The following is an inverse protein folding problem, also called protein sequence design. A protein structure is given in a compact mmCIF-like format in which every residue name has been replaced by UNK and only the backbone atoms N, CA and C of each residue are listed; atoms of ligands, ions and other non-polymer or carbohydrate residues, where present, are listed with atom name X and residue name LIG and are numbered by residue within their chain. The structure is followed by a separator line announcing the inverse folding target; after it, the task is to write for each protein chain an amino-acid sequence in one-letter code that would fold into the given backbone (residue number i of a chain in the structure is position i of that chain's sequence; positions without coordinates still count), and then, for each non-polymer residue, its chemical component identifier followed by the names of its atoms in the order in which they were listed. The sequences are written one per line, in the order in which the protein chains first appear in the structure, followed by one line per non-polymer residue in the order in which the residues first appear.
data_IF_041395489925
#
_entry.id   IF_041395489925
#
_cell.length_a   1.000
_cell.length_b   1.000
_cell.length_c   1.000
_cell.angle_alpha   90.00
_cell.angle_beta   90.00
_cell.angle_gamma   90.00
#
_symmetry.space_group_name_H-M   'P 1'
#
loop_
_entity.id
_entity.type
_entity.pdbx_description
1 polymer ?
#
# COMPACT_ATOMS: atom_id res chain seq x y z
N UNK A 1 -7.95 -21.50 -4.69
CA UNK A 1 -8.78 -21.49 -2.98
C UNK A 1 -10.25 -21.03 -3.44
N UNK A 2 -11.29 -21.35 -2.36
CA UNK A 2 -12.60 -20.86 -2.54
C UNK A 2 -12.12 -19.43 -2.36
N UNK A 3 -13.08 -18.37 -3.48
CA UNK A 3 -13.21 -17.44 -3.02
C UNK A 3 -13.89 -16.96 -1.31
N UNK A 4 -12.90 -17.03 -0.67
CA UNK A 4 -13.23 -16.13 0.78
C UNK A 4 -14.66 -15.27 0.96
N UNK A 5 -15.56 -15.41 1.37
CA UNK A 5 -16.26 -14.11 1.38
C UNK A 5 -15.60 -13.10 2.70
N UNK A 6 -14.77 -12.82 2.65
CA UNK A 6 -13.96 -12.07 3.92
C UNK A 6 -14.43 -10.58 3.72
N UNK A 7 -14.50 -10.04 2.96
CA UNK A 7 -15.03 -8.94 2.36
C UNK A 7 -16.17 -8.83 1.88
N UNK A 8 -17.24 -9.32 2.17
CA UNK A 8 -18.95 -10.06 1.75
C UNK A 8 -19.48 -8.55 2.01
N UNK A 9 -20.10 -7.98 1.27
CA UNK A 9 -21.61 -6.86 1.15
C UNK A 9 -20.55 -5.58 1.56
N UNK A 10 -19.10 -5.74 1.26
CA UNK A 10 -18.27 -4.41 1.96
C UNK A 10 -18.05 -3.48 0.67
N UNK A 11 -17.65 -2.18 0.58
CA UNK A 11 -17.59 -1.22 -0.27
C UNK A 11 -16.23 -0.63 0.06
N UNK A 12 -15.22 -1.13 -0.60
CA UNK A 12 -13.73 -0.40 -0.52
C UNK A 12 -13.35 0.94 -1.83
N UNK A 13 -12.90 1.58 -1.67
CA UNK A 13 -12.20 2.46 -2.69
C UNK A 13 -10.08 2.59 -2.65
N UNK A 14 -9.99 1.85 -3.66
CA UNK A 14 -8.53 1.64 -4.09
C UNK A 14 -7.78 2.55 -4.49
N UNK A 15 -6.95 3.69 -4.28
CA UNK A 15 -6.25 4.37 -4.77
C UNK A 15 -5.01 3.82 -5.75
N UNK A 16 -4.92 4.48 -6.89
CA UNK A 16 -3.44 3.81 -7.49
C UNK A 16 -4.25 2.68 -7.94
N UNK A 17 -5.62 1.87 -8.35
CA UNK A 17 -5.76 0.82 -8.50
C UNK A 17 -5.44 0.07 -9.50
N UNK A 18 -4.96 1.33 -10.88
CA UNK A 18 -4.21 0.34 -12.01
C UNK A 18 -2.76 0.03 -11.96
N UNK A 19 -2.24 -0.81 -13.11
CA UNK A 19 -0.74 -1.08 -12.78
C UNK A 19 0.14 -0.29 -14.06
N UNK A 20 1.34 -0.32 -14.35
CA UNK A 20 2.24 -0.16 -15.40
C UNK A 20 2.91 -1.21 -15.48
N UNK A 21 2.35 -1.69 -16.98
CA UNK A 21 3.39 -2.63 -17.15
C UNK A 21 3.06 -4.27 -17.04
N UNK A 22 2.99 -5.34 -17.13
CA UNK A 22 3.06 -6.69 -16.85
C UNK A 22 3.01 -7.06 -15.63
N UNK A 23 3.56 -6.28 -14.77
CA UNK A 23 3.76 -6.61 -13.10
C UNK A 23 2.82 -5.98 -12.54
N UNK A 24 1.90 -7.04 -12.19
CA UNK A 24 1.09 -6.29 -10.90
C UNK A 24 1.93 -5.39 -10.37
N UNK A 25 0.78 -3.66 -9.83
CA UNK A 25 1.31 -2.75 -8.61
C UNK A 25 0.58 -3.18 -7.54
N UNK A 26 0.75 -2.82 -6.20
CA UNK A 26 -0.21 -3.18 -5.26
C UNK A 26 -1.23 -3.11 -5.29
N UNK A 27 -1.88 -1.81 -5.68
CA UNK A 27 -3.15 -1.54 -5.80
C UNK A 27 -4.20 -2.45 -6.64
N UNK A 28 -3.67 -2.54 -7.94
CA UNK A 28 -3.98 -3.72 -9.02
C UNK A 28 -4.39 -4.87 -7.74
N UNK A 29 -2.86 -5.62 -7.16
CA UNK A 29 -3.28 -6.08 -6.35
C UNK A 29 -4.48 -6.78 -5.55
N UNK A 30 -4.50 -5.57 -4.74
CA UNK A 30 -5.48 -5.37 -3.49
C UNK A 30 -6.89 -5.09 -4.17
N UNK A 31 -6.85 -4.51 -5.41
CA UNK A 31 -8.44 -4.54 -5.52
C UNK A 31 -8.81 -5.91 -6.18
N UNK A 32 -8.10 -6.24 -6.87
CA UNK A 32 -8.49 -8.09 -7.22
C UNK A 32 -9.33 -8.92 -6.40
N UNK A 33 -7.98 -8.79 -5.48
CA UNK A 33 -8.60 -9.74 -4.25
C UNK A 33 -9.40 -9.37 -3.47
N UNK A 34 -9.54 -7.93 -3.07
CA UNK A 34 -11.03 -7.12 -2.67
C UNK A 34 -11.89 -7.88 -3.37
N UNK A 35 -12.03 -7.88 -4.38
CA UNK A 35 -13.29 -8.02 -5.15
C UNK A 35 -13.20 -9.78 -5.39
N UNK A 36 -12.68 -10.54 -5.56
CA UNK A 36 -12.50 -11.74 -4.98
C UNK A 36 -12.84 -12.47 -3.47
N UNK A 37 -12.75 -11.27 -2.71
CA UNK A 37 -13.40 -11.71 -1.15
C UNK A 37 -14.61 -11.06 -1.13
N UNK A 38 -15.36 -10.65 -2.06
CA UNK A 38 -16.99 -10.10 -2.54
C UNK A 38 -16.98 -8.68 -2.04
N UNK A 39 -15.66 -7.93 -2.26
CA UNK A 39 -16.12 -6.25 -2.10
C UNK A 39 -16.87 -5.50 -3.09
N UNK A 40 -17.48 -4.88 -3.33
CA UNK A 40 -17.62 -4.01 -4.34
C UNK A 40 -16.25 -2.92 -4.36
N UNK A 41 -15.89 -2.54 -5.26
CA UNK A 41 -14.70 -1.72 -5.78
C UNK A 41 -14.55 -1.04 -6.53
N UNK A 42 -14.50 0.43 -5.97
CA UNK A 42 -13.88 2.16 -6.74
C UNK A 42 -12.30 2.02 -6.17
N UNK A 43 -12.14 1.69 -8.05
CA UNK A 43 -10.65 1.70 -8.72
C UNK A 43 -10.81 3.74 -8.93
N UNK A 44 -9.59 4.12 -8.04
CA UNK A 44 -9.80 5.45 -8.23
C UNK A 44 -7.95 5.32 -8.74
N UNK A 45 -8.15 6.05 -10.03
CA UNK A 45 -6.41 6.33 -10.28
C UNK A 45 -6.65 7.56 -11.23
N UNK A 46 -5.69 7.98 -12.05
CA UNK A 46 -5.06 9.09 -12.77
C UNK A 46 -5.40 8.44 -14.29
N UNK A 47 -4.97 7.63 -14.29
CA UNK A 47 -4.84 6.91 -15.87
C UNK A 47 -6.15 5.79 -15.95
N UNK A 48 -7.12 5.98 -17.23
CA UNK A 48 -7.94 5.15 -17.05
C UNK A 48 -7.51 3.78 -18.13
N UNK A 49 -6.51 3.67 -18.62
CA UNK A 49 -6.20 2.45 -19.88
C UNK A 49 -5.84 1.27 -18.53
N UNK A 50 -4.96 2.37 -17.48
CA UNK A 50 -4.13 1.30 -16.56
C UNK A 50 -5.84 0.71 -15.30
N UNK A 51 -6.20 1.50 -15.51
CA UNK A 51 -8.11 1.62 -14.24
C UNK A 51 -8.94 0.28 -15.05
N UNK A 52 -9.25 0.44 -16.29
CA UNK A 52 -9.42 -0.66 -17.32
C UNK A 52 -8.76 -1.93 -17.25
N UNK A 53 -7.82 -2.05 -17.22
CA UNK A 53 -7.24 -3.72 -17.34
C UNK A 53 -7.04 -3.94 -15.57
N UNK A 54 -7.11 -3.47 -14.52
CA UNK A 54 -8.01 -4.28 -13.22
C UNK A 54 -9.81 -4.30 -13.52
N UNK A 55 -10.29 -3.52 -14.01
CA UNK A 55 -12.09 -3.57 -14.01
C UNK A 55 -11.74 -4.62 -15.03
N UNK A 56 -11.42 -4.87 -16.14
CA UNK A 56 -11.34 -6.15 -17.05
C UNK A 56 -11.15 -7.36 -16.20
N UNK A 57 -10.05 -7.50 -15.29
CA UNK A 57 -9.98 -8.81 -14.64
C UNK A 57 -11.04 -9.15 -13.33
N UNK A 58 -11.58 -8.16 -12.57
CA UNK A 58 -12.13 -7.90 -11.98
C UNK A 58 -13.78 -8.37 -12.22
N UNK A 59 -13.79 -7.68 -13.28
CA UNK A 59 -15.29 -8.13 -14.11
C UNK A 59 -15.35 -10.02 -14.93
N UNK A 60 -14.28 -9.94 -15.39
CA UNK A 60 -14.00 -11.55 -16.01
C UNK A 60 -13.93 -12.91 -15.08
N UNK A 61 -13.69 -12.27 -13.84
CA UNK A 61 -14.10 -13.43 -12.73
C UNK A 61 -15.22 -13.04 -11.77
N UNK A 62 -16.14 -12.38 -12.65
CA UNK A 62 -18.07 -12.14 -11.43
C UNK A 62 -17.59 -11.13 -10.73
N UNK A 63 -16.50 -10.43 -10.25
CA UNK A 63 -16.15 -9.63 -9.65
C UNK A 63 -17.20 -8.01 -9.94
N UNK A 64 -17.38 -7.24 -8.86
CA UNK A 64 -17.95 -5.93 -9.09
C UNK A 64 -17.22 -4.84 -8.68
N UNK A 65 -16.72 -3.97 -9.82
CA UNK A 65 -15.94 -2.72 -9.78
C UNK A 65 -16.64 -1.42 -10.84
N UNK A 66 -16.13 -0.28 -10.39
CA UNK A 66 -16.31 0.71 -10.94
C UNK A 66 -15.09 2.09 -11.16
N UNK A 67 -14.68 2.45 -12.27
CA UNK A 67 -13.88 3.50 -12.43
C UNK A 67 -14.17 4.64 -12.02
N UNK A 68 -13.31 5.11 -11.15
CA UNK A 68 -13.35 6.63 -10.86
C UNK A 68 -11.80 7.59 -11.55
N UNK A 69 -11.71 8.35 -12.27
CA UNK A 69 -10.51 9.29 -12.72
C UNK A 69 -10.60 10.46 -12.05
N UNK A 70 -9.03 10.39 -11.16
CA UNK A 70 -9.00 11.92 -10.45
C UNK A 70 -7.37 11.59 -9.68
N UNK A 71 -6.80 13.16 -9.36
CA UNK A 71 -5.74 12.81 -8.91
C UNK A 71 -6.40 13.41 -7.52
N UNK A 72 -4.85 12.32 -6.77
CA UNK A 72 -5.47 12.22 -4.94
C UNK A 72 -4.70 13.01 -4.39
N UNK A 73 -3.79 14.19 -5.13
CA UNK A 73 -3.66 14.81 -4.55
C UNK A 73 -4.02 16.31 -4.57
N UNK A 74 -4.85 16.61 -5.68
CA UNK A 74 -6.41 17.17 -5.36
C UNK A 74 -7.10 16.87 -4.81
N UNK A 75 -7.61 18.15 -3.64
CA UNK A 75 -8.81 18.21 -2.58
C UNK A 75 -10.51 17.71 -3.42
N UNK A 76 -10.22 18.84 -4.30
CA UNK A 76 -11.61 18.73 -4.73
C UNK A 76 -12.16 16.87 -5.21
N UNK A 77 -11.02 16.32 -6.02
CA UNK A 77 -10.74 14.53 -6.58
C UNK A 77 -11.09 14.09 -5.61
N UNK A 78 -10.63 14.30 -4.46
CA UNK A 78 -10.54 13.31 -3.32
C UNK A 78 -12.37 12.69 -2.71
N UNK A 79 -12.88 14.01 -2.20
CA UNK A 79 -14.01 14.39 -2.15
C UNK A 79 -15.01 13.65 -3.11
N UNK A 80 -14.67 13.81 -4.67
CA UNK A 80 -15.72 13.33 -5.58
C UNK A 80 -15.27 12.05 -5.53
N UNK A 81 -14.60 11.07 -5.57
CA UNK A 81 -13.79 10.42 -5.32
C UNK A 81 -15.01 9.50 -4.17
N UNK A 82 -14.87 9.95 -2.89
CA UNK A 82 -15.73 9.69 -1.96
C UNK A 82 -17.27 9.46 -2.36
N UNK A 83 -17.56 10.77 -2.68
CA UNK A 83 -19.43 10.64 -2.92
C UNK A 83 -19.54 9.95 -4.57
N UNK A 84 -18.65 9.58 -5.47
CA UNK A 84 -18.98 8.52 -6.44
C UNK A 84 -18.81 7.31 -5.65
N UNK A 85 -18.51 6.96 -4.27
CA UNK A 85 -18.44 5.66 -3.82
C UNK A 85 -19.96 5.36 -3.63
N UNK A 86 -20.19 6.78 -2.59
CA UNK A 86 -21.56 6.26 -2.13
C UNK A 86 -22.59 6.27 -3.28
N UNK A 87 -22.46 6.86 -4.57
CA UNK A 87 -23.52 6.78 -5.59
C UNK A 87 -23.78 5.95 -6.31
N UNK A 88 -22.58 5.10 -6.10
CA UNK A 88 -22.32 3.75 -7.17
C UNK A 88 -22.68 2.36 -5.99
N UNK A 89 -22.54 2.58 -4.99
CA UNK A 89 -22.48 1.62 -4.05
C UNK A 89 -23.27 1.57 -2.68
N UNK A 90 -23.69 2.73 -2.38
CA UNK A 90 -24.90 3.50 -1.18
C UNK A 90 -23.77 3.36 -0.23
N UNK A 91 -22.48 3.55 0.09
CA UNK A 91 -21.58 3.39 1.38
C UNK A 91 -20.45 3.47 0.80
N UNK A 92 -19.40 3.61 2.14
CA UNK A 92 -17.91 3.40 1.98
C UNK A 92 -17.39 2.68 3.18
N UNK A 93 -16.68 1.43 3.03
CA UNK A 93 -16.34 0.74 4.48
C UNK A 93 -15.18 0.57 4.64
N UNK A 94 -14.38 0.44 3.29
CA UNK A 94 -12.59 0.60 3.27
C UNK A 94 -12.36 1.44 2.26
N UNK A 95 -10.93 2.08 2.63
CA UNK A 95 -10.12 2.68 2.11
C UNK A 95 -8.89 2.51 2.04
N UNK A 96 -8.10 1.98 1.08
CA UNK A 96 -6.79 2.04 0.88
C UNK A 96 -6.36 3.42 -0.19
N UNK A 97 -5.42 3.58 0.93
CA UNK A 97 -4.48 4.71 0.34
C UNK A 97 -3.06 4.31 -0.01
N UNK A 98 -3.10 3.73 -0.85
CA UNK A 98 -1.97 3.20 -1.86
C UNK A 98 -1.21 4.18 -2.92
N UNK A 99 -1.68 4.88 -2.93
CA UNK A 99 -0.59 6.03 -4.32
C UNK A 99 0.58 6.20 -3.55
N UNK A 100 1.72 6.86 -3.99
CA UNK A 100 3.16 6.65 -4.20
C UNK A 100 3.75 7.07 -4.88
N UNK A 101 5.07 7.15 -4.95
CA UNK A 101 5.86 7.63 -5.70
C UNK A 101 7.46 8.27 -4.83
N UNK A 102 8.37 8.25 -5.98
CA UNK A 102 9.47 8.28 -5.60
C UNK A 102 9.90 9.74 -5.19
N UNK A 103 10.41 10.38 -4.29
CA UNK A 103 11.04 11.82 -4.25
C UNK A 103 12.81 11.57 -4.30
N UNK A 104 13.39 11.87 -5.04
CA UNK A 104 14.67 11.57 -5.60
C UNK A 104 15.79 12.40 -4.70
N UNK A 105 17.14 12.09 -4.16
CA UNK A 105 18.02 13.32 -3.31
C UNK A 105 18.29 12.26 -2.23
N UNK A 106 19.67 12.85 -1.73
CA UNK A 106 19.97 13.21 -0.34
C UNK A 106 19.81 14.87 -0.08
N UNK A 107 19.60 15.09 1.42
CA UNK A 107 19.48 16.39 1.68
C UNK A 107 19.86 16.95 0.83
N UNK A 108 21.22 17.50 0.48
CA UNK A 108 22.05 18.18 -0.20
C UNK A 108 21.64 18.05 -1.67
N UNK A 109 21.13 17.23 -2.00
CA UNK A 109 20.75 17.18 -3.84
C UNK A 109 19.60 17.47 -3.74
N UNK A 110 18.38 17.60 -2.61
CA UNK A 110 17.23 17.59 -2.83
C UNK A 110 16.23 19.23 -3.45
N UNK A 111 15.74 18.91 -4.47
CA UNK A 111 14.72 20.32 -4.98
C UNK A 111 13.40 20.49 -4.51
N UNK A 112 13.20 21.72 -4.35
CA UNK A 112 12.29 21.97 -3.41
C UNK A 112 10.74 21.77 -3.75
N UNK A 113 10.84 21.76 -5.63
CA UNK A 113 9.33 20.93 -5.85
C UNK A 113 9.36 19.71 -5.94
N UNK A 114 10.42 19.04 -6.32
CA UNK A 114 10.96 17.39 -6.01
C UNK A 114 10.31 17.04 -4.51
N UNK A 115 10.72 18.08 -3.62
CA UNK A 115 10.19 17.40 -1.98
C UNK A 115 8.17 17.73 -2.15
N UNK A 116 7.92 19.32 -2.57
CA UNK A 116 6.84 19.19 -2.62
C UNK A 116 5.86 17.90 -3.37
N UNK A 117 6.43 17.60 -4.36
CA UNK A 117 5.47 16.63 -5.24
C UNK A 117 5.51 15.47 -3.99
N UNK A 118 6.68 14.87 -3.65
CA UNK A 118 7.05 13.83 -2.40
C UNK A 118 6.15 13.81 -1.80
N UNK A 119 5.73 14.99 -1.42
CA UNK A 119 5.27 14.90 0.00
C UNK A 119 3.75 14.78 -0.60
N UNK A 120 3.50 16.07 -1.28
CA UNK A 120 2.03 16.12 -1.89
C UNK A 120 1.32 14.28 -2.41
N UNK A 121 2.09 13.48 -2.85
CA UNK A 121 1.69 12.22 -3.45
C UNK A 121 1.94 11.49 -2.23
N UNK A 122 3.06 11.30 -1.72
CA UNK A 122 2.65 10.30 -1.00
C UNK A 122 1.78 10.54 0.83
N UNK A 123 1.75 11.60 1.19
CA UNK A 123 1.44 11.49 2.73
C UNK A 123 0.13 12.62 2.60
N UNK A 124 0.08 13.72 1.59
CA UNK A 124 -1.03 14.67 1.58
C UNK A 124 -2.64 13.48 0.66
N UNK A 125 -2.27 13.25 -0.10
CA UNK A 125 -2.94 12.01 -0.99
C UNK A 125 -3.76 11.31 0.19
N UNK A 126 -2.97 10.98 1.27
CA UNK A 126 -3.80 9.62 2.55
C UNK A 126 -4.29 10.55 2.94
N UNK A 127 -3.98 11.82 3.65
CA UNK A 127 -4.90 12.75 4.37
C UNK A 127 -6.31 13.18 3.56
N UNK A 128 -5.70 13.85 2.61
CA UNK A 128 -6.93 14.03 1.98
C UNK A 128 -8.49 13.11 1.61
N UNK A 129 -7.73 11.78 1.33
CA UNK A 129 -8.66 10.88 0.68
C UNK A 129 -9.51 10.49 1.99
N UNK A 130 -8.40 10.26 3.33
CA UNK A 130 -9.12 9.99 4.57
C UNK A 130 -9.88 11.11 5.07
N UNK A 131 -9.88 12.29 4.77
CA UNK A 131 -11.04 13.46 5.08
C UNK A 131 -12.33 13.48 5.09
N UNK A 132 -12.26 13.14 3.55
CA UNK A 132 -13.78 13.07 3.23
C UNK A 132 -14.24 11.66 3.40
N UNK A 133 -13.26 10.32 3.49
CA UNK A 133 -13.41 8.85 3.54
C UNK A 133 -14.33 8.90 5.53
N UNK A 134 -13.55 9.55 6.51
CA UNK A 134 -13.87 9.29 7.97
C UNK A 134 -15.59 9.82 8.00
N UNK A 135 -16.03 11.27 7.17
CA UNK A 135 -16.99 10.80 8.09
C UNK A 135 -18.56 10.25 6.68
N UNK A 136 -17.70 9.94 6.06
CA UNK A 136 -19.04 8.81 4.90
C UNK A 136 -18.87 7.50 5.89
N UNK A 137 -17.71 6.63 6.30
CA UNK A 137 -17.59 5.82 6.83
C UNK A 137 -18.63 5.32 8.41
N UNK A 138 -18.34 6.77 9.09
CA UNK A 138 -19.30 7.09 10.50
C UNK A 138 -20.71 7.12 9.92
N UNK A 139 -21.17 7.75 9.44
CA UNK A 139 -22.63 7.36 8.86
C UNK A 139 -22.81 6.28 8.12
N UNK A 140 -22.12 5.16 8.21
CA UNK A 140 -22.69 3.66 7.69
C UNK A 140 -21.92 2.78 8.98
N UNK A 141 -21.80 3.17 9.81
CA UNK A 141 -21.40 2.58 11.12
C UNK A 141 -19.92 2.30 11.65
N UNK A 142 -19.29 2.64 10.74
CA UNK A 142 -17.84 2.66 11.22
C UNK A 142 -16.91 2.03 9.67
N UNK A 143 -15.46 1.72 9.58
CA UNK A 143 -14.44 1.44 8.33
C UNK A 143 -13.38 1.13 8.78
N UNK A 144 -12.73 1.13 7.85
CA UNK A 144 -11.57 0.16 7.67
C UNK A 144 -10.31 1.08 6.66
N UNK A 145 -9.58 2.06 7.21
CA UNK A 145 -8.89 2.90 6.36
C UNK A 145 -7.17 2.15 6.95
N UNK A 146 -6.79 1.96 5.62
CA UNK A 146 -5.35 1.18 5.51
C UNK A 146 -4.41 2.28 4.69
N UNK A 147 -3.27 2.35 4.95
CA UNK A 147 -2.40 3.35 4.62
C UNK A 147 -1.30 2.70 3.94
N UNK A 148 -0.50 2.93 3.28
CA UNK A 148 0.67 2.52 2.19
C UNK A 148 2.11 3.13 3.22
N UNK A 149 2.84 3.09 3.79
CA UNK A 149 4.34 2.96 4.27
C UNK A 149 5.09 2.52 3.43
N UNK A 150 6.29 2.15 4.46
CA UNK A 150 7.25 1.47 3.19
C UNK A 150 8.62 0.87 4.95
N UNK A 151 9.05 0.18 4.53
CA UNK A 151 10.47 -0.50 5.75
C UNK A 151 11.43 0.76 5.34
N UNK A 152 11.35 2.05 4.25
CA UNK A 152 12.14 3.22 4.67
C UNK A 152 11.55 4.25 5.51
N UNK A 153 10.39 3.73 5.70
CA UNK A 153 9.68 4.90 6.71
C UNK A 153 9.69 4.39 7.81
N UNK A 154 10.44 3.34 8.40
CA UNK A 154 10.77 2.72 9.86
C UNK A 154 12.06 2.50 10.08
N UNK A 155 13.22 2.18 8.77
CA UNK A 155 14.68 2.50 9.16
C UNK A 155 15.15 3.35 7.81
N UNK A 156 16.52 3.66 8.09
CA UNK A 156 16.95 4.30 6.39
C UNK A 156 17.66 3.04 5.95
N UNK A 157 17.13 2.78 4.08
CA UNK A 157 18.06 2.22 3.57
C UNK A 157 18.73 2.36 2.58
N UNK A 158 18.82 1.82 1.56
CA UNK A 158 20.20 2.15 1.19
C UNK A 158 19.78 3.14 -0.09
N UNK A 159 18.80 3.76 -0.43
CA UNK A 159 17.88 4.46 -1.66
C UNK A 159 18.12 5.76 -1.17
N UNK A 160 18.87 6.62 -1.67
CA UNK A 160 18.81 7.80 -1.61
C UNK A 160 17.61 8.67 -2.10
N UNK A 161 16.42 8.44 -0.72
CA UNK A 161 15.33 8.98 -1.23
C UNK A 161 14.77 9.53 -0.29
N UNK A 162 15.34 11.28 0.09
CA UNK A 162 14.97 11.56 1.85
C UNK A 162 13.88 11.57 1.80
N UNK A 163 12.79 12.37 0.85
CA UNK A 163 11.63 13.03 0.77
C UNK A 163 10.67 11.50 1.05
N UNK A 164 10.83 10.64 -0.12
CA UNK A 164 9.95 9.53 0.51
C UNK A 164 10.14 8.97 1.46
N UNK A 165 11.33 8.68 2.24
CA UNK A 165 11.40 7.54 3.13
C UNK A 165 10.57 8.53 4.54
N UNK A 166 11.01 10.29 4.70
CA UNK A 166 10.01 11.04 5.36
C UNK A 166 8.72 10.55 5.42
N UNK A 167 8.64 10.83 4.23
CA UNK A 167 6.91 10.86 4.05
C UNK A 167 6.23 9.41 4.32
N UNK A 168 7.08 8.58 4.05
CA UNK A 168 6.68 7.51 4.74
C UNK A 168 6.51 7.11 5.97
N UNK A 169 7.40 7.77 6.71
CA UNK A 169 7.68 7.09 8.45
C UNK A 169 6.49 8.58 8.58
N UNK A 170 5.92 9.42 8.37
CA UNK A 170 4.77 10.47 8.51
C UNK A 170 3.67 9.92 8.19
N UNK A 171 3.51 8.88 7.53
CA UNK A 171 2.49 8.20 7.12
C UNK A 171 2.40 7.10 7.93
N UNK A 172 3.28 6.63 8.89
CA UNK A 172 3.33 5.47 9.83
C UNK A 172 2.78 6.34 11.05
N UNK A 173 2.98 7.29 11.05
CA UNK A 173 2.49 8.20 12.27
C UNK A 173 1.23 8.68 12.29
N UNK A 174 0.97 8.70 11.03
CA UNK A 174 -0.32 9.78 11.01
C UNK A 174 -1.34 8.44 11.20
N UNK A 175 -1.03 7.42 10.96
CA UNK A 175 -2.07 5.73 11.13
C UNK A 175 -2.18 5.90 12.36
N UNK A 176 -0.85 5.73 13.56
CA UNK A 176 -1.44 5.65 14.73
C UNK A 176 -2.35 7.12 15.15
N UNK A 177 -2.31 7.76 14.85
CA UNK A 177 -2.74 9.26 15.54
C UNK A 177 -4.43 9.22 14.62
N UNK A 178 -4.75 9.07 13.76
CA UNK A 178 -6.09 8.34 13.17
C UNK A 178 -6.68 7.56 13.62
N UNK A 179 -6.24 6.44 14.44
CA UNK A 179 -6.34 5.24 14.51
C UNK A 179 -7.35 5.69 16.40
N UNK A 180 -6.14 6.54 16.78
CA UNK A 180 -6.59 7.60 18.54
C UNK A 180 -7.77 8.01 18.08
N UNK A 181 -7.94 9.07 17.55
CA UNK A 181 -8.71 9.89 16.92
C UNK A 181 -10.37 9.72 16.42
N UNK A 182 -10.26 8.35 15.75
CA UNK A 182 -11.45 7.64 15.13
C UNK A 182 -12.34 6.55 15.75
N UNK A 183 -10.88 5.98 16.51
CA UNK A 183 -11.12 4.39 17.23
C UNK A 183 -12.90 4.45 17.90
N UNK A 184 -13.24 5.75 18.33
CA UNK A 184 -14.98 6.03 18.72
C UNK A 184 -15.65 5.57 18.23
N UNK A 185 -15.54 6.10 17.04
CA UNK A 185 -16.43 6.21 15.72
C UNK A 185 -16.54 4.92 15.46
N UNK A 186 -15.71 3.67 15.53
CA UNK A 186 -15.52 2.13 15.21
C UNK A 186 -15.02 2.61 13.63
N UNK A 187 -14.02 3.07 13.31
CA UNK A 187 -13.10 3.26 12.12
C UNK A 187 -11.56 2.69 12.92
N UNK A 188 -11.19 1.53 12.37
CA UNK A 188 -9.84 1.20 12.32
C UNK A 188 -9.01 2.03 11.35
N UNK A 189 -7.40 2.31 12.20
CA UNK A 189 -6.78 2.70 11.05
C UNK A 189 -5.17 2.12 11.23
N UNK A 190 -4.91 1.29 10.16
CA UNK A 190 -3.61 0.34 10.12
C UNK A 190 -2.99 1.03 8.68
N UNK A 191 -1.53 0.42 8.85
CA UNK A 191 -0.47 0.77 8.09
C UNK A 191 0.25 -0.23 7.37
N UNK A 192 0.20 -0.40 6.17
CA UNK A 192 1.36 -1.77 5.99
C UNK A 192 2.33 -1.35 5.13
N UNK A 193 4.00 -1.90 5.98
CA UNK A 193 5.05 -1.30 5.54
C UNK A 193 5.85 -2.80 4.36
N UNK A 194 5.68 -2.45 3.47
CA UNK A 194 6.16 -3.44 2.11
C UNK A 194 7.97 -3.41 2.07
N UNK A 195 8.55 -4.34 2.30
CA UNK A 195 9.61 -4.77 2.28
C UNK A 195 10.38 -4.66 0.88
N UNK A 196 11.20 -5.23 0.02
CA UNK A 196 12.06 -5.55 -1.01
C UNK A 196 10.81 -6.26 -1.76
N UNK A 197 9.55 -5.72 -2.42
CA UNK A 197 8.89 -5.96 -3.72
C UNK A 197 9.23 -6.17 -4.57
N UNK A 198 9.42 -7.12 -5.35
CA UNK A 198 9.19 -7.30 -6.90
C UNK A 198 8.09 -6.60 -7.46
N UNK A 199 8.00 -5.89 -8.05
CA UNK A 199 6.26 -5.17 -8.91
C UNK A 199 6.50 -3.66 -9.53
N UNK A 200 5.77 -3.24 -9.96
CA UNK A 200 5.66 -2.58 -10.93
C UNK A 200 6.21 -0.98 -10.39
N UNK A 201 6.50 -0.92 -9.13
CA UNK A 201 6.80 0.79 -8.74
C UNK A 201 8.40 0.85 -9.03
N UNK A 202 9.37 -0.67 -8.36
CA UNK A 202 10.40 -0.26 -8.62
C UNK A 202 11.10 -0.21 -10.20
N UNK A 203 10.46 -1.42 -11.06
CA UNK A 203 10.46 -1.21 -12.73
C UNK A 203 9.99 -0.31 -13.45
N UNK A 204 9.11 0.85 -12.82
CA UNK A 204 8.43 2.02 -13.79
C UNK A 204 9.78 2.58 -14.68
N UNK A 205 10.79 2.52 -14.21
CA UNK A 205 11.62 3.18 -14.78
C UNK A 205 12.57 2.59 -15.85
N UNK A 206 13.16 1.21 -14.93
CA UNK A 206 13.78 0.48 -16.14
C UNK A 206 13.76 -0.73 -15.21
N UNK A 207 13.90 -2.21 -15.75
CA UNK A 207 13.83 -3.19 -15.43
C UNK A 207 15.47 -3.52 -14.14
N UNK A 208 14.46 -3.80 -12.61
CA UNK A 208 15.62 -3.99 -12.43
C UNK A 208 16.54 -5.92 -13.02
N UNK A 209 17.92 -5.26 -12.53
CA UNK A 209 18.64 -6.55 -12.76
C UNK A 209 18.74 -7.54 -12.00
N UNK A 210 18.94 -8.31 -12.22
CA UNK A 210 19.14 -10.14 -11.71
C UNK A 210 19.58 -10.58 -10.59
N UNK A 211 20.72 -10.13 -10.71
CA UNK A 211 21.79 -9.52 -9.45
C UNK A 211 20.83 -8.75 -8.35
N UNK A 212 20.97 -7.81 -8.44
CA UNK A 212 20.07 -7.20 -7.52
C UNK A 212 19.00 -7.31 -6.92
N UNK A 213 18.16 -7.94 -7.92
CA UNK A 213 16.28 -8.85 -7.56
C UNK A 213 17.33 -10.26 -6.40
N UNK A 214 18.21 -10.88 -6.51
CA UNK A 214 19.23 -11.78 -5.80
C UNK A 214 19.41 -11.31 -4.55
N UNK A 215 20.26 -10.23 -4.31
CA UNK A 215 20.68 -9.44 -3.21
C UNK A 215 19.77 -9.16 -2.36
N UNK A 216 18.39 -8.50 -3.00
CA UNK A 216 17.25 -8.38 -2.02
C UNK A 216 16.52 -9.40 -1.73
N UNK A 217 16.34 -10.39 -2.52
CA UNK A 217 15.94 -11.69 -1.80
C UNK A 217 16.90 -11.98 -0.23
N UNK A 218 17.99 -12.04 -0.28
CA UNK A 218 18.95 -12.69 0.30
C UNK A 218 18.72 -11.59 1.97
N UNK A 219 18.83 -10.33 1.66
CA UNK A 219 18.47 -9.65 2.46
C UNK A 219 17.54 -9.87 3.83
N UNK A 220 16.74 -10.55 3.47
CA UNK A 220 15.52 -11.36 4.38
C UNK A 220 15.59 -12.57 4.95
N UNK A 221 14.95 -12.83 6.08
CA UNK A 221 15.50 -13.86 6.30
C UNK A 221 14.91 -14.86 5.68
N UNK A 222 13.63 -14.65 5.22
CA UNK A 222 13.04 -15.77 4.53
C UNK A 222 13.39 -16.11 3.03
N UNK A 223 14.60 -15.31 2.37
CA UNK A 223 15.03 -15.69 1.55
C UNK A 223 14.49 -15.50 0.28
N UNK A 224 12.96 -15.34 -0.05
CA UNK A 224 12.22 -15.10 -0.95
C UNK A 224 12.08 -13.44 -1.38
N UNK A 225 11.43 -13.56 -2.59
CA UNK A 225 11.08 -12.19 -3.46
C UNK A 225 9.44 -12.24 -2.84
N UNK A 226 9.24 -11.04 -2.75
CA UNK A 226 7.79 -10.92 -2.27
C UNK A 226 7.26 -9.94 -3.55
N UNK A 227 6.14 -9.81 -3.68
CA UNK A 227 5.18 -9.53 -4.55
C UNK A 227 4.03 -8.64 -4.27
N UNK A 228 3.40 -7.91 -5.25
CA UNK A 228 2.32 -6.93 -4.73
C UNK A 228 0.99 -7.73 -4.25
N UNK A 229 1.13 -9.54 -4.61
CA UNK A 229 -0.26 -10.41 -3.66
C UNK A 229 0.02 -10.16 -2.43
N UNK A 230 1.49 -10.55 -1.77
CA UNK A 230 1.86 -10.27 -0.33
C UNK A 230 1.39 -9.54 0.33
N UNK A 231 1.52 -8.10 -0.11
CA UNK A 231 1.35 -6.78 0.49
C UNK A 231 -0.10 -6.83 0.27
N UNK A 232 -0.53 -7.24 -0.89
CA UNK A 232 -2.28 -7.03 -0.93
C UNK A 232 -3.08 -8.25 0.25
N UNK A 233 -2.63 -9.43 0.47
CA UNK A 233 -3.59 -9.83 1.19
C UNK A 233 -3.04 -9.38 2.71
N UNK A 234 -2.09 -9.14 3.21
CA UNK A 234 -1.99 -7.92 4.40
C UNK A 234 -2.84 -6.55 4.02
N UNK A 235 -3.29 -5.97 3.00
CA UNK A 235 -4.16 -5.33 3.40
C UNK A 235 -5.73 -5.70 3.46
N UNK A 236 -6.00 -6.97 2.52
CA UNK A 236 -7.34 -7.65 2.90
C UNK A 236 -7.16 -8.08 4.40
N UNK A 237 -6.13 -8.82 4.99
CA UNK A 237 -6.68 -8.97 6.27
C UNK A 237 -6.88 -7.66 7.56
N UNK A 238 -6.28 -6.54 7.01
CA UNK A 238 -6.33 -5.27 8.18
C UNK A 238 -8.23 -4.85 7.64
N UNK A 239 -8.21 -5.52 6.17
CA UNK A 239 -10.05 -4.44 5.50
C UNK A 239 -10.79 -5.50 6.67
N UNK A 240 -10.55 -6.58 6.11
CA UNK A 240 -11.87 -7.66 7.02
C UNK A 240 -12.02 -7.38 8.64
N UNK A 241 -13.26 -8.02 8.80
CA UNK A 241 -13.71 -8.43 10.02
C UNK A 241 -12.44 -8.98 11.17
N UNK A 242 -11.65 -9.75 10.19
CA UNK A 242 -10.99 -10.70 11.33
C UNK A 242 -9.78 -9.70 12.11
N UNK A 243 -9.95 -8.64 11.64
CA UNK A 243 -8.78 -7.21 12.04
C UNK A 243 -10.00 -6.68 12.86
N UNK A 244 -10.78 -7.02 13.21
CA UNK A 244 -11.86 -5.74 14.29
C UNK A 244 -11.27 -5.41 15.43
N UNK A 245 -10.28 -6.17 15.78
CA UNK A 245 -9.45 -6.11 17.14
C UNK A 245 -7.87 -5.55 16.86
N UNK A 246 -7.71 -4.66 15.62
CA UNK A 246 -6.42 -4.43 15.30
C UNK A 246 -6.64 -2.57 14.47
N UNK A 247 -6.31 -1.65 15.20
CA UNK A 247 -5.86 -0.90 15.21
C UNK A 247 -4.73 0.17 15.52
N UNK A 248 -3.84 1.24 14.31
CA UNK A 248 -2.93 1.51 14.96
C UNK A 248 -1.51 0.59 14.51
N UNK A 249 -1.65 -0.45 14.10
CA UNK A 249 -0.46 -1.12 13.62
C UNK A 249 0.19 -0.64 12.16
N UNK A 250 1.68 -0.81 12.20
CA UNK A 250 2.59 -0.53 11.09
C UNK A 250 3.01 -2.20 10.60
N UNK A 251 2.32 -2.75 10.16
CA UNK A 251 2.69 -4.13 9.63
C UNK A 251 3.35 -4.29 8.53
N UNK A 252 4.92 -4.70 8.72
CA UNK A 252 5.97 -5.29 7.82
C UNK A 252 5.38 -5.99 7.34
N UNK A 253 5.65 -6.14 5.78
CA UNK A 253 5.34 -7.17 4.79
C UNK A 253 6.75 -7.51 3.96
N UNK A 254 7.70 -8.05 4.63
CA UNK A 254 9.15 -7.46 4.27
C UNK A 254 10.20 -8.61 4.24
N UNK A 255 9.48 -10.17 4.32
CA UNK A 255 10.78 -10.98 4.60
C UNK A 255 11.38 -11.13 5.59
N UNK A 256 10.78 -10.46 6.74
CA UNK A 256 11.72 -9.91 7.87
C UNK A 256 13.01 -8.95 8.07
N UNK A 257 13.04 -8.01 6.72
CA UNK A 257 13.88 -7.74 6.54
C UNK A 257 14.31 -6.84 7.67
N UNK A 258 12.99 -5.58 8.46
CA UNK A 258 13.22 -5.07 9.34
C UNK A 258 13.73 -6.05 11.05
N UNK A 259 13.22 -7.52 10.80
CA UNK A 259 13.73 -8.04 12.18
C UNK A 259 15.33 -8.84 12.28
N UNK A 260 15.58 -8.51 11.16
CA UNK A 260 16.85 -8.87 11.35
C UNK A 260 17.95 -7.49 11.43
N UNK A 261 19.14 -8.07 11.93
CA UNK A 261 20.24 -6.64 12.22
C UNK A 261 20.82 -7.13 10.86
N UNK A 262 22.06 -5.91 10.66
CA UNK A 262 22.64 -5.73 8.94
C UNK A 262 24.05 -6.82 9.28
N UNK A 263 24.14 -7.75 10.41
CA UNK A 263 25.18 -8.57 10.30
C UNK A 263 24.35 -9.91 10.43
N UNK A 264 23.48 -10.29 10.39
CA UNK A 264 22.70 -11.18 10.67
C UNK A 264 22.41 -12.21 9.72
N UNK A 265 22.28 -11.19 8.38
CA UNK A 265 22.18 -12.24 6.70
C UNK A 265 23.64 -11.76 6.00
N UNK A 266 24.71 -11.18 6.55
CA UNK A 266 25.86 -11.04 5.92
C UNK A 266 26.65 -12.14 5.32
N UNK A 267 26.23 -13.79 6.31
CA UNK A 267 26.42 -15.15 5.45
C UNK A 267 25.71 -15.36 4.08
N UNK A 268 24.95 -14.75 4.20
CA UNK A 268 23.48 -15.34 2.86
C UNK A 268 24.27 -14.04 1.81
N UNK A 269 24.39 -13.35 2.18
CA UNK A 269 24.53 -11.98 1.35
C UNK A 269 26.07 -11.99 0.81
N UNK A 270 26.85 -12.55 1.40
CA UNK A 270 28.36 -12.63 0.63
C UNK A 270 28.44 -14.14 -0.39
N UNK A 271 27.89 -15.13 0.51
CA UNK A 271 27.52 -16.42 -0.67
C UNK A 271 28.75 -17.06 0.52
N UNK A 272 28.60 -16.96 1.59
CA UNK A 272 29.70 -17.74 2.71
C UNK A 272 28.98 -19.30 2.99
N UNK A 273 29.29 -20.57 2.44
CA UNK A 273 29.01 -21.82 3.22
C UNK A 273 29.56 -21.86 4.33
N UNK A 274 30.05 -21.24 5.32
CA UNK A 274 30.51 -21.50 6.41
C UNK A 274 28.94 -21.33 7.51
N UNK A 275 29.13 -22.44 8.31
CA UNK A 275 28.03 -22.75 9.47
C UNK A 275 27.85 -20.93 10.20
N UNK A 276 26.99 -20.33 10.44
CA UNK A 276 26.44 -18.99 11.24
C UNK A 276 27.29 -19.35 12.48
N UNK A 277 27.43 -20.56 12.91
CA UNK A 277 27.91 -20.65 14.51
C UNK A 277 29.62 -20.35 14.74
N UNK A 278 29.91 -20.13 13.42
CA UNK A 278 31.57 -20.15 14.03
C UNK A 278 31.98 -17.78 13.52
N UNK A 279 30.68 -17.32 13.59
CA UNK A 279 30.66 -15.86 13.46
C UNK A 279 30.16 -15.14 14.60
N UNK A 280 30.55 -15.77 15.40
CA UNK A 280 30.38 -15.39 17.11
C UNK A 280 31.34 -16.48 18.29
#
# INVERSE_FOLDING_TARGET
MPSGQRLENKVAIVTGAGTRGEIAGTGQAASILMAREGAKVLLSDIDIDRAEETLNTIEKEGGTAKIFIGDVTSEKDCEAMVNESVKQFGKLDILFNNVGGPGGGMVTGIEEEDWHRSIDLNMKSAVMGSKYAIPTMEKSGGGSIINVSSIDGTQAGSTRNVPYSISKAAISHLSRIMAVHHGRQNIRVNCVAPGHVYGAFPNRFKKMEDDWRELRKKAGPLGTEGTAWDVAWAVVYLASDEAKWVTGVILPVDAGVQAASPLSMLGDIIGSDEPKSNLY
#
